data_IF_645746737604
#
_entry.id   IF_645746737604
#
_cell.length_a   1.000
_cell.length_b   1.000
_cell.length_c   1.000
_cell.angle_alpha   90.00
_cell.angle_beta   90.00
_cell.angle_gamma   90.00
#
_symmetry.space_group_name_H-M   'P 1'
#
loop_
_entity.id
_entity.type
_entity.pdbx_description
1 polymer ?
#
# COMPACT_ATOMS: atom_id res chain seq x y z
N UNK A 1 -12.24 -13.22 -22.67
CA UNK A 1 -13.33 -12.53 -21.25
C UNK A 1 -14.15 -12.03 -20.95
N UNK A 2 -15.31 -11.87 -20.35
CA UNK A 2 -15.92 -10.75 -20.44
C UNK A 2 -15.23 -9.92 -19.24
N UNK A 3 -15.90 -8.68 -19.52
CA UNK A 3 -15.26 -7.27 -19.04
C UNK A 3 -16.80 -6.40 -18.56
N UNK A 4 -16.89 -7.13 -16.79
CA UNK A 4 -18.03 -6.43 -16.60
C UNK A 4 -18.04 -4.58 -15.94
N UNK A 5 -18.54 -3.60 -16.72
CA UNK A 5 -18.08 -2.11 -15.90
C UNK A 5 -19.19 -1.80 -15.25
N UNK A 6 -19.45 -1.07 -13.91
CA UNK A 6 -20.18 -0.92 -13.08
C UNK A 6 -20.18 0.41 -13.59
N UNK A 7 -21.74 0.34 -14.78
CA UNK A 7 -22.28 1.94 -15.24
C UNK A 7 -23.86 1.74 -14.40
N UNK A 8 -24.22 2.61 -14.30
CA UNK A 8 -26.09 2.59 -14.01
C UNK A 8 -26.50 1.95 -14.55
N UNK A 9 -26.79 1.59 -15.84
CA UNK A 9 -27.80 0.75 -16.54
C UNK A 9 -27.76 -0.66 -16.63
N UNK A 10 -26.29 -1.22 -16.68
CA UNK A 10 -25.92 -2.24 -16.10
C UNK A 10 -25.66 -2.88 -14.37
N UNK A 11 -25.35 -2.07 -13.77
CA UNK A 11 -25.64 -2.47 -11.76
C UNK A 11 -27.01 -2.15 -11.68
N UNK A 12 -27.12 -3.10 -10.62
CA UNK A 12 -28.44 -2.88 -9.63
C UNK A 12 -28.01 -3.61 -8.15
N UNK A 13 -28.59 -2.84 -7.30
CA UNK A 13 -28.27 -3.02 -5.98
C UNK A 13 -29.94 -3.32 -5.46
N UNK A 14 -30.65 -4.38 -5.62
CA UNK A 14 -31.75 -4.19 -4.83
C UNK A 14 -30.95 -4.78 -3.23
N UNK A 15 -32.20 -3.92 -2.58
CA UNK A 15 -32.32 -4.26 -1.34
C UNK A 15 -32.01 -5.60 -0.43
N UNK A 16 -31.60 -6.38 0.17
CA UNK A 16 -31.77 -7.49 0.93
C UNK A 16 -31.55 -7.48 2.22
N UNK A 17 -33.17 -7.95 3.20
CA UNK A 17 -32.91 -7.59 4.36
C UNK A 17 -31.96 -8.69 5.39
N UNK A 18 -31.67 -7.83 6.39
CA UNK A 18 -30.53 -8.36 7.09
C UNK A 18 -28.61 -7.84 7.15
N UNK A 19 -28.60 -7.12 6.27
CA UNK A 19 -26.95 -6.54 5.86
C UNK A 19 -27.01 -6.99 4.99
N UNK A 20 -27.63 -7.42 4.06
CA UNK A 20 -26.88 -8.83 2.73
C UNK A 20 -27.12 -7.78 2.01
N UNK A 21 -26.38 -7.73 0.53
CA UNK A 21 -26.20 -6.88 -0.25
C UNK A 21 -26.23 -7.69 -1.60
N UNK A 22 -27.22 -7.67 -2.24
CA UNK A 22 -26.86 -8.39 -3.89
C UNK A 22 -26.51 -7.47 -4.90
N UNK A 23 -25.23 -7.45 -5.66
CA UNK A 23 -24.68 -7.08 -6.56
C UNK A 23 -25.11 -7.31 -8.09
N UNK A 24 -25.95 -6.80 -8.75
CA UNK A 24 -26.38 -7.87 -9.73
C UNK A 24 -26.14 -7.13 -11.28
N UNK A 25 -25.35 -7.94 -12.06
CA UNK A 25 -24.54 -7.11 -13.37
C UNK A 25 -25.33 -8.11 -14.77
N UNK A 26 -25.88 -7.47 -15.29
CA UNK A 26 -26.19 -7.59 -16.53
C UNK A 26 -25.65 -7.33 -18.07
N UNK A 27 -25.08 -8.58 -18.79
CA UNK A 27 -24.67 -8.23 -20.10
C UNK A 27 -25.58 -8.79 -21.29
N UNK A 28 -25.60 -8.02 -21.94
CA UNK A 28 -26.73 -8.52 -23.13
C UNK A 28 -26.27 -9.36 -24.50
N UNK A 29 -24.55 -9.52 -23.83
CA UNK A 29 -23.78 -10.43 -25.13
C UNK A 29 -23.64 -11.41 -24.55
N UNK A 30 -24.07 -11.84 -23.06
CA UNK A 30 -23.73 -13.14 -22.50
C UNK A 30 -25.28 -13.99 -22.17
N UNK A 31 -26.31 -13.16 -21.99
CA UNK A 31 -27.25 -13.51 -21.38
C UNK A 31 -28.84 -13.02 -22.26
N UNK A 32 -29.99 -13.67 -22.44
CA UNK A 32 -30.99 -13.15 -22.70
C UNK A 32 -31.56 -11.78 -22.10
N UNK A 33 -31.99 -10.89 -23.24
CA UNK A 33 -31.97 -9.25 -22.36
C UNK A 33 -32.65 -9.42 -21.24
N UNK A 34 -32.30 -8.78 -20.38
CA UNK A 34 -33.06 -8.58 -18.61
C UNK A 34 -32.87 -10.00 -17.86
N UNK A 35 -31.50 -10.74 -18.39
CA UNK A 35 -30.62 -11.82 -17.42
C UNK A 35 -29.40 -11.53 -16.55
N UNK A 36 -29.61 -11.59 -15.46
CA UNK A 36 -28.41 -11.35 -14.50
C UNK A 36 -27.25 -12.13 -14.81
N UNK A 37 -26.09 -12.14 -15.53
CA UNK A 37 -25.00 -12.72 -15.77
C UNK A 37 -23.68 -12.81 -14.53
N UNK A 38 -24.17 -11.60 -13.74
CA UNK A 38 -23.25 -11.98 -12.87
C UNK A 38 -23.94 -11.53 -11.49
N UNK A 39 -23.96 -12.38 -10.59
CA UNK A 39 -24.77 -11.89 -9.13
C UNK A 39 -23.66 -11.94 -8.07
N UNK A 40 -23.24 -11.73 -7.66
CA UNK A 40 -22.49 -10.88 -6.08
C UNK A 40 -23.00 -10.84 -4.73
N UNK A 41 -23.45 -11.81 -4.01
CA UNK A 41 -23.88 -11.88 -2.24
C UNK A 41 -22.95 -11.27 -1.66
N UNK A 42 -23.34 -10.55 -0.43
CA UNK A 42 -22.10 -9.86 0.09
C UNK A 42 -22.91 -9.72 1.37
N UNK A 43 -22.41 -10.12 2.41
CA UNK A 43 -22.96 -9.56 4.10
C UNK A 43 -21.61 -9.05 4.92
N UNK A 44 -22.53 -7.71 5.46
CA UNK A 44 -21.73 -7.10 6.52
C UNK A 44 -21.40 -8.01 7.14
N UNK A 45 -19.74 -7.94 7.72
CA UNK A 45 -19.24 -8.56 8.84
C UNK A 45 -19.38 -7.99 10.33
N UNK A 46 -18.90 -8.44 11.11
CA UNK A 46 -19.01 -8.50 12.62
C UNK A 46 -17.61 -8.52 13.00
N UNK A 47 -16.65 -9.57 12.31
CA UNK A 47 -15.55 -9.87 12.30
C UNK A 47 -14.80 -8.19 12.51
N UNK A 48 -13.62 -8.44 13.56
CA UNK A 48 -12.83 -7.50 13.67
C UNK A 48 -11.64 -7.35 12.80
N UNK A 49 -11.63 -6.45 12.18
CA UNK A 49 -10.44 -6.16 11.06
C UNK A 49 -9.11 -6.60 11.85
N UNK A 50 -8.26 -7.07 10.90
CA UNK A 50 -7.46 -7.50 11.38
C UNK A 50 -6.26 -6.41 11.83
N UNK A 51 -5.30 -6.63 13.01
CA UNK A 51 -4.58 -5.53 13.98
C UNK A 51 -3.40 -5.47 12.70
N UNK A 52 -3.86 -3.62 12.56
CA UNK A 52 -2.69 -3.13 11.32
C UNK A 52 -3.49 -2.36 10.34
N UNK A 53 -4.96 -3.08 10.00
CA UNK A 53 -5.83 -2.64 8.97
C UNK A 53 -6.80 -1.46 9.55
N UNK A 54 -6.86 -0.97 10.18
CA UNK A 54 -7.64 -0.28 10.83
C UNK A 54 -8.27 1.13 10.54
N UNK A 55 -6.82 1.81 9.27
CA UNK A 55 -7.32 2.60 8.68
C UNK A 55 -7.68 2.48 6.88
N UNK A 56 -7.13 0.99 6.39
CA UNK A 56 -7.03 0.62 5.27
C UNK A 56 -8.58 0.31 4.87
N UNK A 57 -9.37 1.47 4.13
CA UNK A 57 -10.53 1.48 3.54
C UNK A 57 -11.18 3.14 3.69
N UNK A 58 -10.57 3.70 4.33
CA UNK A 58 -10.48 5.16 3.80
C UNK A 58 -9.61 5.83 2.79
N UNK A 59 -10.12 6.83 2.44
CA UNK A 59 -8.80 8.01 1.83
C UNK A 59 -7.17 7.91 2.29
N UNK A 60 -6.25 7.53 1.14
CA UNK A 60 -4.68 7.85 1.73
C UNK A 60 -4.62 7.01 2.92
N UNK A 61 -5.17 5.52 3.09
CA UNK A 61 -4.89 4.54 3.62
C UNK A 61 -4.18 3.28 3.92
N UNK A 62 -2.98 3.52 3.04
CA UNK A 62 -2.02 2.70 2.18
C UNK A 62 -1.01 2.82 3.43
N UNK A 63 -1.46 2.02 4.66
CA UNK A 63 -0.77 2.23 5.92
C UNK A 63 -0.94 1.01 6.52
N UNK A 64 -0.14 1.01 7.63
CA UNK A 64 -0.17 -0.36 8.83
C UNK A 64 -0.47 0.52 10.14
N UNK A 65 -1.55 0.36 10.76
CA UNK A 65 -1.98 1.05 12.08
C UNK A 65 -1.51 0.52 13.06
N UNK A 66 -0.79 0.95 13.65
CA UNK A 66 0.08 0.53 15.22
C UNK A 66 -0.19 1.17 16.29
N UNK A 67 -1.22 2.43 16.21
CA UNK A 67 -1.50 3.07 17.14
C UNK A 67 -2.08 2.95 18.13
N UNK A 68 -3.17 1.74 18.11
CA UNK A 68 -3.32 1.16 19.66
C UNK A 68 -2.61 0.46 20.24
N UNK A 69 -1.63 -0.39 19.85
CA UNK A 69 -0.59 -1.25 20.11
C UNK A 69 0.19 0.18 21.06
N UNK A 70 1.47 -0.76 22.07
CA UNK A 70 2.43 -0.19 22.92
C UNK A 70 3.40 -0.86 23.37
N UNK A 71 4.23 -0.23 23.25
CA UNK A 71 5.81 -0.91 23.22
C UNK A 71 6.44 -1.20 22.22
N UNK A 72 7.05 -2.24 21.84
CA UNK A 72 7.88 -2.65 20.68
C UNK A 72 6.82 -3.59 20.06
N UNK A 73 6.50 -3.64 19.03
CA UNK A 73 5.52 -4.77 18.03
C UNK A 73 6.81 -5.57 17.13
N UNK A 74 6.80 -6.79 17.38
CA UNK A 74 7.02 -7.71 16.44
C UNK A 74 6.44 -7.81 15.48
N UNK A 75 6.52 -8.02 13.75
CA UNK A 75 5.86 -8.05 12.76
C UNK A 75 6.80 -8.69 11.59
N UNK A 76 5.83 -9.90 11.16
CA UNK A 76 6.21 -10.07 10.15
C UNK A 76 5.91 -9.68 9.19
N UNK A 77 7.01 -9.52 8.20
CA UNK A 77 7.39 -8.75 6.51
C UNK A 77 7.21 -9.74 5.87
N UNK A 78 6.13 -10.63 4.68
CA UNK A 78 6.91 -11.41 3.69
C UNK A 78 7.12 -10.29 2.48
N UNK A 79 7.34 -10.18 1.46
CA UNK A 79 7.94 -9.77 0.10
C UNK A 79 7.63 -10.88 -1.05
N UNK A 80 7.12 -10.68 -1.69
CA UNK A 80 6.90 -11.44 -3.04
C UNK A 80 8.19 -10.35 -4.34
N UNK A 81 8.54 -10.92 -5.11
CA UNK A 81 8.62 -9.75 -6.29
C UNK A 81 8.31 -10.48 -7.82
N UNK A 82 7.87 -10.17 -8.68
CA UNK A 82 7.91 -9.99 -10.25
C UNK A 82 8.15 -9.24 -11.25
N UNK A 83 9.35 -8.68 -11.10
CA UNK A 83 9.65 -7.43 -11.87
C UNK A 83 11.01 -7.57 -12.39
N UNK A 84 11.67 -6.67 -13.28
CA UNK A 84 13.03 -6.49 -14.03
C UNK A 84 13.78 -5.89 -12.98
N UNK A 85 13.38 -5.10 -12.49
CA UNK A 85 14.28 -4.46 -11.10
C UNK A 85 14.61 -4.72 -9.37
N UNK A 86 15.65 -4.72 -9.20
CA UNK A 86 16.08 -5.12 -7.93
C UNK A 86 15.74 -4.01 -7.38
N UNK A 87 14.13 -4.26 -6.48
CA UNK A 87 13.82 -3.37 -5.47
C UNK A 87 14.06 -3.62 -4.08
N UNK A 88 13.67 -2.83 -3.43
CA UNK A 88 13.87 -2.65 -1.92
C UNK A 88 12.74 -2.12 -1.45
N UNK A 89 12.61 -2.43 -0.79
CA UNK A 89 10.79 -1.93 0.37
C UNK A 89 11.41 -1.66 2.10
N UNK A 90 10.88 -0.47 2.43
CA UNK A 90 11.13 -0.15 3.93
C UNK A 90 10.16 0.19 4.46
N UNK A 91 9.85 0.85 5.56
CA UNK A 91 9.00 1.50 6.34
C UNK A 91 8.80 2.57 6.51
N UNK A 92 8.04 3.43 6.87
CA UNK A 92 8.79 4.84 7.78
C UNK A 92 7.70 5.28 8.69
N UNK A 93 7.47 5.98 9.27
CA UNK A 93 6.50 6.60 10.41
C UNK A 93 6.22 7.97 9.66
N UNK A 94 4.41 7.74 10.16
CA UNK A 94 3.64 9.36 9.60
C UNK A 94 2.64 9.20 10.41
N UNK A 95 2.03 10.78 10.16
CA UNK A 95 0.82 11.30 10.33
C UNK A 95 -0.23 10.62 9.88
N UNK A 96 -1.51 10.93 9.96
CA UNK A 96 -2.91 10.88 9.33
C UNK A 96 -2.85 11.64 8.39
N UNK A 97 -2.32 12.74 7.83
CA UNK A 97 -2.01 14.00 6.93
C UNK A 97 -0.79 13.29 5.98
N UNK A 98 -0.15 12.12 6.39
CA UNK A 98 1.22 11.72 5.73
C UNK A 98 2.26 12.25 5.99
N UNK A 99 2.33 13.27 6.72
CA UNK A 99 3.86 13.39 7.51
C UNK A 99 4.62 12.82 7.82
N UNK A 100 5.94 12.59 7.38
CA UNK A 100 6.96 12.03 7.87
C UNK A 100 7.17 12.03 9.83
N UNK A 101 7.11 11.39 10.48
CA UNK A 101 7.33 11.51 11.94
C UNK A 101 8.30 10.54 12.40
N UNK A 102 9.08 11.18 13.51
CA UNK A 102 10.24 10.98 14.21
C UNK A 102 9.11 9.81 15.34
N UNK A 103 10.00 8.44 15.08
CA UNK A 103 9.53 7.24 16.10
C UNK A 103 9.74 7.30 17.04
N UNK A 104 10.77 8.00 17.71
CA UNK A 104 11.15 8.48 18.98
C UNK A 104 10.15 9.39 19.95
N UNK A 105 10.00 10.74 19.21
CA UNK A 105 9.03 12.07 19.94
C UNK A 105 7.39 11.53 19.35
N UNK A 106 7.11 11.07 18.21
CA UNK A 106 6.21 10.74 17.88
C UNK A 106 5.53 12.05 17.20
N UNK A 107 6.38 13.13 16.93
CA UNK A 107 6.19 14.64 16.06
C UNK A 107 6.37 14.46 14.94
N UNK A 108 5.66 14.81 13.85
CA UNK A 108 6.03 15.50 12.58
C UNK A 108 7.15 16.04 12.26
N UNK A 109 8.03 15.78 11.15
CA UNK A 109 9.45 16.37 10.87
C UNK A 109 9.36 17.08 9.39
N UNK A 110 8.39 16.66 9.20
CA UNK A 110 8.27 17.65 7.80
C UNK A 110 6.67 18.05 7.56
N UNK A 111 6.38 18.58 6.55
CA UNK A 111 5.18 18.99 6.31
C UNK A 111 4.76 18.56 5.49
N UNK A 112 3.17 18.85 5.09
CA UNK A 112 2.11 17.90 4.21
C UNK A 112 3.19 17.62 2.63
N UNK A 113 3.20 16.28 2.52
CA UNK A 113 3.85 15.37 1.46
C UNK A 113 3.34 16.14 -0.20
N UNK A 114 4.19 17.22 -0.84
CA UNK A 114 3.93 18.17 -2.16
C UNK A 114 4.98 17.93 -2.82
N UNK A 115 4.81 18.38 -4.20
CA UNK A 115 6.13 18.15 -5.42
C UNK A 115 6.76 19.37 -5.02
N UNK A 116 6.80 20.30 -3.93
CA UNK A 116 7.54 21.20 -3.46
C UNK A 116 8.69 20.81 -2.63
N UNK A 117 8.50 19.92 -1.72
CA UNK A 117 9.48 19.55 -0.49
C UNK A 117 9.49 17.69 -0.74
N UNK A 118 9.82 17.48 -2.24
CA UNK A 118 9.95 15.84 -2.26
C UNK A 118 11.48 15.94 -1.91
N UNK A 119 12.41 16.55 -2.05
CA UNK A 119 13.35 16.36 -1.44
C UNK A 119 13.48 16.18 0.05
N UNK A 120 13.25 17.02 0.59
CA UNK A 120 12.93 17.14 1.88
C UNK A 120 12.62 15.70 2.31
N UNK A 121 11.02 15.67 1.95
CA UNK A 121 9.91 14.69 2.71
C UNK A 121 11.24 12.74 2.15
N UNK A 122 11.45 12.82 0.90
CA UNK A 122 13.06 11.74 1.18
C UNK A 122 13.46 11.35 2.05
N UNK A 123 14.48 12.42 2.16
CA UNK A 123 15.34 13.11 3.79
C UNK A 123 15.06 12.47 4.73
N UNK A 124 13.80 12.76 5.14
CA UNK A 124 13.28 12.50 6.56
C UNK A 124 12.89 11.44 6.66
N UNK A 125 12.08 10.79 5.69
CA UNK A 125 11.40 9.46 5.54
C UNK A 125 12.66 8.57 5.51
N UNK A 126 13.77 8.57 4.96
CA UNK A 126 14.86 8.17 4.78
C UNK A 126 15.82 7.58 6.21
N UNK A 127 15.77 9.03 6.52
CA UNK A 127 16.51 9.33 8.55
C UNK A 127 15.73 8.17 9.67
N UNK A 128 14.09 8.96 9.11
CA UNK A 128 13.76 8.42 9.88
C UNK A 128 12.60 6.99 10.03
N UNK A 129 13.22 6.27 8.60
CA UNK A 129 12.59 4.57 8.01
C UNK A 129 13.16 3.84 9.88
N UNK A 130 11.79 2.60 9.71
CA UNK A 130 12.22 1.67 10.44
C UNK A 130 13.33 0.57 9.58
N UNK A 131 14.16 -0.17 11.17
CA UNK A 131 15.03 -0.76 10.60
C UNK A 131 14.69 -2.15 10.43
N UNK A 132 14.06 -1.90 8.85
CA UNK A 132 13.71 -3.32 7.98
C UNK A 132 14.09 -2.77 6.51
N UNK A 133 14.43 -4.01 6.04
CA UNK A 133 14.51 -4.14 4.19
C UNK A 133 14.39 -4.96 4.25
N UNK A 134 13.26 -4.66 2.84
CA UNK A 134 12.68 -5.86 1.91
C UNK A 134 13.19 -6.04 0.73
N UNK A 135 14.35 -7.21 0.56
CA UNK A 135 14.52 -7.11 -0.89
C UNK A 135 14.69 -8.83 -1.55
N UNK A 136 14.49 -9.18 -2.63
CA UNK A 136 14.67 -10.57 -2.90
C UNK A 136 14.75 -10.63 -4.15
N UNK A 137 15.55 -11.83 -4.91
CA UNK A 137 15.54 -12.11 -6.44
C UNK A 137 14.41 -12.22 -7.23
N UNK A 138 14.58 -11.94 -8.51
CA UNK A 138 13.10 -12.34 -9.24
C UNK A 138 12.04 -13.30 -8.73
N UNK A 139 10.85 -13.47 -8.86
CA UNK A 139 10.03 -15.07 -8.93
C UNK A 139 10.20 -15.27 -7.39
N UNK A 140 10.57 -14.53 -6.64
CA UNK A 140 10.82 -14.96 -4.72
C UNK A 140 10.36 -14.10 -4.19
N UNK A 141 9.91 -14.97 -2.56
CA UNK A 141 9.64 -14.64 -1.50
C UNK A 141 10.73 -14.63 -0.38
N UNK A 142 10.69 -13.20 0.16
CA UNK A 142 11.58 -13.24 1.51
C UNK A 142 10.09 -13.31 2.43
N UNK A 143 10.84 -13.66 3.65
CA UNK A 143 9.72 -13.08 4.77
C UNK A 143 11.25 -12.71 5.84
N UNK A 144 10.40 -11.76 6.86
CA UNK A 144 11.40 -11.24 7.61
C UNK A 144 10.62 -10.93 9.37
N UNK A 145 11.14 -11.27 10.07
CA UNK A 145 10.61 -10.63 11.62
C UNK A 145 11.09 -9.22 11.70
N UNK A 146 10.32 -8.28 11.76
CA UNK A 146 11.15 -7.45 12.60
C UNK A 146 10.26 -6.39 14.13
N UNK A 147 11.18 -5.39 14.09
CA UNK A 147 10.05 -4.48 15.13
C UNK A 147 9.90 -2.99 15.19
N UNK A 148 9.11 -2.91 14.90
CA UNK A 148 8.53 -1.36 14.95
C UNK A 148 7.68 -1.14 16.12
N UNK A 149 7.84 0.21 16.47
CA UNK A 149 7.47 1.14 17.76
C UNK A 149 5.89 1.29 17.57
N UNK A 150 5.04 0.91 18.54
CA UNK A 150 3.73 1.20 18.78
C UNK A 150 3.48 2.10 18.89
N UNK A 151 2.05 2.27 19.05
CA UNK A 151 1.72 3.61 19.36
C UNK A 151 1.85 4.47 17.73
N UNK A 152 2.20 4.30 16.41
CA UNK A 152 2.65 4.90 15.38
C UNK A 152 1.58 4.09 14.30
N UNK A 153 1.75 5.04 13.08
CA UNK A 153 1.61 4.57 11.88
C UNK A 153 2.35 4.68 10.83
N UNK A 154 2.99 3.61 10.17
CA UNK A 154 4.00 3.00 9.14
C UNK A 154 3.55 2.92 7.81
N UNK A 155 3.72 4.13 6.62
CA UNK A 155 3.93 4.08 5.28
C UNK A 155 4.76 3.05 4.66
N UNK A 156 4.34 1.93 3.79
CA UNK A 156 5.55 1.26 3.11
C UNK A 156 6.02 2.40 1.84
N UNK A 157 7.51 2.26 1.29
CA UNK A 157 8.07 2.60 0.77
C UNK A 157 8.77 2.08 -0.42
N UNK A 158 9.10 1.96 -1.93
CA UNK A 158 9.87 1.31 -2.50
C UNK A 158 11.04 2.03 -3.35
N UNK A 159 12.24 1.51 -3.32
CA UNK A 159 13.43 2.06 -3.78
C UNK A 159 13.32 1.32 -5.00
N UNK A 160 13.17 2.16 -6.32
CA UNK A 160 13.22 1.01 -7.81
C UNK A 160 14.82 1.07 -8.23
N UNK A 161 15.25 -0.60 -8.21
CA UNK A 161 16.76 -0.83 -9.06
C UNK A 161 17.62 0.00 -8.08
N UNK A 162 17.15 -0.76 -6.29
CA UNK A 162 18.49 -0.30 -5.47
C UNK A 162 18.16 -0.51 -4.13
N UNK A 163 19.05 0.22 -3.31
CA UNK A 163 19.27 -0.21 -1.48
C UNK A 163 19.09 1.08 -0.57
N UNK A 164 18.68 1.45 0.11
CA UNK A 164 19.55 2.14 1.22
C UNK A 164 20.41 2.66 1.05
N UNK A 165 21.73 2.17 0.68
CA UNK A 165 23.05 2.35 0.69
C UNK A 165 23.26 3.25 -0.58
N UNK A 166 22.56 3.22 -1.60
CA UNK A 166 22.45 4.10 -2.63
C UNK A 166 21.78 5.61 -2.27
N UNK A 167 21.65 5.77 -1.48
CA UNK A 167 20.58 6.89 -0.80
C UNK A 167 20.85 7.77 -0.14
N UNK A 168 22.58 7.24 0.87
CA UNK A 168 23.03 7.26 1.54
C UNK A 168 24.24 7.57 1.46
N UNK A 169 24.73 7.88 0.37
CA UNK A 169 25.96 8.07 -0.13
C UNK A 169 25.90 9.89 -0.67
N UNK A 170 26.92 10.81 -0.98
CA UNK A 170 27.01 11.83 -1.27
C UNK A 170 26.87 12.27 -2.93
N UNK A 171 26.90 10.94 -3.19
CA UNK A 171 26.75 11.31 -5.27
C UNK A 171 25.21 11.14 -5.10
N UNK A 172 24.79 12.10 -5.41
CA UNK A 172 23.25 11.84 -5.72
C UNK A 172 23.20 12.11 -7.19
N UNK A 173 23.78 11.61 -7.78
CA UNK A 173 24.04 11.71 -9.31
C UNK A 173 23.10 10.29 -9.61
N UNK A 174 23.24 9.55 -9.03
CA UNK A 174 22.96 8.11 -9.27
C UNK A 174 21.38 7.52 -8.36
N UNK A 175 21.13 8.80 -7.61
CA UNK A 175 19.76 8.24 -6.83
C UNK A 175 18.89 7.49 -7.37
N UNK A 176 18.21 6.22 -7.28
CA UNK A 176 17.27 5.68 -7.63
C UNK A 176 15.97 6.37 -6.78
N UNK A 177 15.21 6.21 -7.89
CA UNK A 177 13.67 6.72 -7.73
C UNK A 177 13.20 5.83 -6.43
N UNK A 178 11.98 6.89 -5.89
CA UNK A 178 11.34 6.32 -4.73
C UNK A 178 10.42 6.49 -5.16
N UNK A 179 8.79 5.42 -4.51
CA UNK A 179 7.84 5.80 -4.58
C UNK A 179 7.55 5.47 -3.46
N UNK A 180 6.38 6.55 -3.25
CA UNK A 180 5.27 6.93 -1.48
C UNK A 180 4.20 6.55 -1.75
N UNK A 181 3.31 6.00 -1.07
CA UNK A 181 2.21 5.87 -1.15
C UNK A 181 1.07 7.75 -1.37
N UNK A 182 2.43 8.89 -1.14
CA UNK A 182 1.69 10.22 -1.47
C UNK A 182 2.27 10.55 -2.66
N UNK A 183 1.30 10.83 -3.34
CA UNK A 183 1.51 10.86 -4.78
C UNK A 183 1.94 12.56 -4.88
N UNK A 184 2.10 13.21 -3.90
CA UNK A 184 2.36 14.79 -3.92
C UNK A 184 4.19 14.57 -3.90
N UNK A 185 4.51 13.60 -3.32
CA UNK A 185 6.26 13.87 -3.47
C UNK A 185 6.56 12.25 -4.73
N UNK A 186 5.90 11.65 -4.79
CA UNK A 186 6.36 11.17 -6.00
C UNK A 186 6.73 11.94 -6.89
N UNK A 187 7.62 11.90 -8.38
CA UNK A 187 8.58 12.98 -9.10
C UNK A 187 7.22 12.87 -10.31
N UNK A 188 6.95 11.99 -11.08
CA UNK A 188 6.36 11.25 -12.15
C UNK A 188 4.75 11.34 -11.75
N UNK A 189 4.31 11.51 -10.71
CA UNK A 189 2.94 11.67 -10.34
C UNK A 189 1.93 10.69 -10.95
N UNK A 190 2.99 9.77 -10.49
CA UNK A 190 2.04 8.13 -10.60
C UNK A 190 1.89 7.57 -9.53
N UNK A 191 0.70 7.03 -9.18
CA UNK A 191 0.89 6.35 -7.72
C UNK A 191 0.44 4.99 -7.77
N UNK A 192 2.15 4.78 -7.34
CA UNK A 192 2.76 3.47 -7.13
C UNK A 192 2.41 1.93 -6.50
N UNK A 193 1.33 2.64 -5.36
CA UNK A 193 0.66 1.42 -4.50
C UNK A 193 -0.87 1.18 -4.25
N UNK A 194 -0.62 0.49 -3.98
CA UNK A 194 -2.23 -0.30 -3.87
C UNK A 194 -2.93 -1.16 -2.79
N UNK A 195 -3.47 -0.85 -2.20
CA UNK A 195 -3.85 -1.87 -1.15
C UNK A 195 -4.98 -3.29 -1.62
N UNK A 196 -3.94 -4.34 -1.92
CA UNK A 196 -4.49 -5.68 -2.17
C UNK A 196 -5.22 -6.20 -1.57
N UNK A 197 -5.32 -6.26 0.01
CA UNK A 197 -6.08 -6.52 0.68
C UNK A 197 -5.68 -5.70 2.35
N UNK A 198 -5.89 -6.78 3.29
CA UNK A 198 -5.79 -6.19 4.83
C UNK A 198 -4.25 -6.22 5.07
N UNK A 199 -3.38 -5.28 4.96
CA UNK A 199 -1.84 -5.01 5.16
C UNK A 199 -1.43 -5.79 3.90
N UNK A 200 -1.84 -5.64 3.09
CA UNK A 200 -1.17 -6.58 1.77
C UNK A 200 -0.94 -5.20 1.04
N UNK A 201 0.41 -4.95 0.35
CA UNK A 201 0.48 -3.67 -0.37
C UNK A 201 1.14 -3.92 -1.58
N UNK A 202 0.90 -3.89 -2.89
CA UNK A 202 1.13 -4.03 -3.96
C UNK A 202 1.56 -2.98 -4.74
N UNK A 203 2.89 -3.32 -5.22
CA UNK A 203 4.04 -2.09 -6.21
C UNK A 203 3.65 -1.88 -7.68
N UNK A 204 3.58 -0.91 -8.44
CA UNK A 204 4.23 -0.75 -9.58
C UNK A 204 5.77 -0.10 -9.20
N UNK A 205 7.02 -1.01 -10.16
CA UNK A 205 8.10 -0.38 -10.14
C UNK A 205 8.78 0.61 -10.92
N UNK A 206 8.03 0.37 -11.98
CA UNK A 206 8.25 1.06 -13.54
C UNK A 206 7.99 3.03 -13.03
N UNK A 207 8.69 3.80 -13.10
CA UNK A 207 8.53 5.23 -13.55
C UNK A 207 7.43 5.25 -14.41
N UNK A 208 6.44 6.03 -14.33
CA UNK A 208 5.40 6.04 -15.34
C UNK A 208 4.30 5.22 -15.18
N UNK A 209 4.31 3.89 -14.39
CA UNK A 209 3.24 3.43 -13.56
C UNK A 209 3.37 2.10 -14.43
N UNK A 210 4.14 1.91 -15.24
CA UNK A 210 3.86 0.48 -15.88
C UNK A 210 2.53 -0.18 -16.97
N UNK A 211 2.32 -1.40 -16.34
CA UNK A 211 1.15 -1.66 -16.46
C UNK A 211 -0.25 -1.40 -15.63
N UNK A 212 0.03 -1.01 -14.63
CA UNK A 212 -1.01 -0.72 -13.53
C UNK A 212 -1.60 -1.92 -12.77
N UNK A 213 -1.07 -3.05 -12.99
CA UNK A 213 -1.70 -4.35 -12.73
C UNK A 213 -0.97 -4.69 -10.80
N UNK A 214 0.07 -3.77 -10.09
CA UNK A 214 0.45 -3.63 -8.86
C UNK A 214 0.93 -4.54 -8.00
N UNK A 215 1.79 -5.87 -9.12
CA UNK A 215 2.16 -7.20 -8.75
C UNK A 215 3.67 -6.91 -8.90
N UNK A 216 4.14 -6.21 -9.72
CA UNK A 216 6.10 -5.95 -9.45
C UNK A 216 6.62 -6.34 -8.11
N UNK A 217 6.02 -5.53 -7.25
CA UNK A 217 6.11 -6.17 -5.40
C UNK A 217 5.17 -6.21 -5.10
N UNK A 218 5.06 -7.29 -4.31
CA UNK A 218 3.99 -7.67 -2.79
C UNK A 218 4.65 -7.53 -1.98
N UNK A 219 4.29 -7.43 -0.90
CA UNK A 219 4.23 -6.83 0.72
C UNK A 219 3.03 -7.10 1.39
N UNK A 220 3.69 -8.48 2.25
CA UNK A 220 2.13 -8.94 3.38
C UNK A 220 2.58 -8.47 4.95
N UNK A 221 2.30 -7.83 5.35
CA UNK A 221 2.87 -8.02 6.92
C UNK A 221 2.03 -8.18 7.60
N UNK A 222 2.11 -8.24 9.40
CA UNK A 222 1.33 -9.37 10.31
C UNK A 222 2.01 -8.79 11.73
N UNK A 223 1.29 -8.14 12.40
CA UNK A 223 1.74 -7.52 13.45
C UNK A 223 1.68 -9.06 14.47
N UNK A 224 2.29 -9.33 14.98
CA UNK A 224 2.39 -10.68 15.59
C UNK A 224 2.01 -9.59 17.23
N UNK A 225 0.64 -9.90 17.63
CA UNK A 225 0.35 -10.08 18.97
C UNK A 225 -0.58 -10.57 19.69
#
# INVERSE_FOLDING_TARGET
MPIFLSTSPNLTIPESTGGRYQLDWSDSAIGSEGANSLIVETQGSQEKLPQGSQLQGNAQSEVLDLRKLKGTVNIEASLYREAGYNNTVGFYAVDLEGKVVDPLTGLAVTDNPTKDNTQDYLQKALQYRANIALSVENQSTITQVAQLQGGLLYAPFLIQDGSFLLLEEDDLSNDPQVFFPYLGVNSDKVDHLRLLGNNLFGFEDLTGGGDLDYNDVIVKVNPLV
#
